data_IF_677854053336
#
_entry.id   IF_677854053336
#
_cell.length_a   1.000
_cell.length_b   1.000
_cell.length_c   1.000
_cell.angle_alpha   90.00
_cell.angle_beta   90.00
_cell.angle_gamma   90.00
#
_symmetry.space_group_name_H-M   'P 1'
#
loop_
_entity.id
_entity.type
_entity.pdbx_description
1 polymer ?
#
# COMPACT_ATOMS: atom_id res chain seq x y z
N UNK A 1 -13.53 -3.08 7.48
CA UNK A 1 -14.56 -2.06 7.78
C UNK A 1 -13.56 0.00 7.61
N UNK A 2 -14.32 0.20 6.36
CA UNK A 2 -13.58 1.31 5.91
C UNK A 2 -13.62 2.48 7.03
N UNK A 3 -12.64 3.18 7.19
CA UNK A 3 -12.88 4.56 7.71
C UNK A 3 -11.76 5.50 6.91
N UNK A 4 -12.18 6.86 6.84
CA UNK A 4 -11.49 7.82 6.26
C UNK A 4 -11.10 8.81 7.04
N UNK A 5 -9.34 9.14 7.31
CA UNK A 5 -9.31 9.72 8.22
C UNK A 5 -7.83 11.34 7.84
N UNK A 6 -8.16 11.25 6.04
CA UNK A 6 -7.83 12.02 5.75
C UNK A 6 -8.50 12.57 4.24
N UNK A 7 -8.15 13.64 3.67
CA UNK A 7 -9.12 13.61 2.31
C UNK A 7 -7.88 14.12 1.13
N UNK A 8 -7.84 14.21 0.30
CA UNK A 8 -7.03 14.52 -0.99
C UNK A 8 -5.74 13.33 -1.44
N UNK A 9 -4.70 14.10 -2.32
CA UNK A 9 -4.39 13.00 -2.35
C UNK A 9 -2.63 13.98 -2.75
N UNK A 10 -1.18 13.78 -2.58
CA UNK A 10 -0.32 14.03 -3.00
C UNK A 10 0.08 14.22 -3.65
N UNK A 11 0.24 13.12 -4.84
CA UNK A 11 -0.05 13.27 -5.92
C UNK A 11 -1.10 12.64 -6.87
N UNK A 12 -0.84 13.73 -8.13
CA UNK A 12 -2.20 13.67 -9.11
C UNK A 12 -1.59 12.72 -10.39
N UNK A 13 -1.16 11.78 -10.28
CA UNK A 13 -0.66 10.68 -10.64
C UNK A 13 -1.54 10.60 -12.07
N UNK A 14 -0.66 10.64 -13.61
CA UNK A 14 -1.63 10.57 -14.92
C UNK A 14 -2.36 9.15 -14.59
N UNK A 15 -2.47 8.23 -14.57
CA UNK A 15 -2.45 6.98 -14.25
C UNK A 15 -3.81 6.59 -13.54
N UNK A 16 -3.97 7.84 -12.35
CA UNK A 16 -4.85 7.04 -10.92
C UNK A 16 -6.64 7.47 -11.13
N UNK A 17 -7.08 6.59 -11.56
CA UNK A 17 -8.78 6.59 -11.34
C UNK A 17 -8.64 7.17 -9.90
N UNK A 18 -8.21 7.17 -9.04
CA UNK A 18 -9.07 7.26 -7.41
C UNK A 18 -8.43 8.83 -6.86
N UNK A 19 -7.95 9.32 -8.08
CA UNK A 19 -6.93 11.00 -7.53
C UNK A 19 -8.28 11.99 -6.90
N UNK A 20 -7.93 12.46 -6.38
CA UNK A 20 -8.70 13.61 -5.63
C UNK A 20 -8.09 14.98 -5.92
N UNK A 21 -8.59 15.82 -6.57
CA UNK A 21 -8.31 17.38 -7.01
C UNK A 21 -7.45 18.05 -5.68
N UNK A 22 -8.70 18.08 -4.40
CA UNK A 22 -8.22 18.41 -2.96
C UNK A 22 -6.45 17.98 -2.47
N UNK A 23 -6.10 19.09 -1.76
CA UNK A 23 -5.01 19.18 -1.59
C UNK A 23 -5.29 17.86 0.05
N UNK A 24 -4.15 17.20 0.84
CA UNK A 24 -4.33 16.44 1.54
C UNK A 24 -4.68 17.45 2.91
N UNK A 25 -5.59 16.58 3.67
CA UNK A 25 -6.40 17.54 4.90
C UNK A 25 -6.33 16.64 5.74
N UNK A 26 -5.73 16.19 7.27
CA UNK A 26 -6.66 15.59 7.93
C UNK A 26 -8.09 15.93 8.38
N UNK A 27 -8.71 14.68 8.68
CA UNK A 27 -10.19 14.63 9.14
C UNK A 27 -10.20 14.85 10.80
N UNK A 28 -11.05 15.74 11.68
CA UNK A 28 -11.43 15.95 13.02
C UNK A 28 -11.28 14.41 13.58
N UNK A 29 -11.02 14.63 14.77
CA UNK A 29 -11.52 12.84 15.82
C UNK A 29 -12.67 12.96 15.59
N UNK A 30 -13.61 13.83 15.68
CA UNK A 30 -14.96 13.82 15.54
C UNK A 30 -15.76 13.40 14.58
N UNK A 31 -15.09 13.90 13.43
CA UNK A 31 -15.84 13.62 12.49
C UNK A 31 -15.13 12.03 12.05
N UNK A 32 -14.14 11.23 12.48
CA UNK A 32 -13.94 10.01 12.68
C UNK A 32 -14.54 9.11 13.56
N UNK A 33 -15.10 9.44 14.78
CA UNK A 33 -16.12 8.56 15.50
C UNK A 33 -17.46 8.78 14.98
N UNK A 34 -17.94 10.23 14.66
CA UNK A 34 -19.39 9.87 13.55
C UNK A 34 -19.27 9.02 12.71
N UNK A 35 -17.55 8.58 11.67
CA UNK A 35 -17.99 7.56 10.42
C UNK A 35 -18.03 6.12 11.31
N UNK A 36 -17.32 6.08 12.09
CA UNK A 36 -17.71 4.60 13.15
C UNK A 36 -18.41 4.12 13.89
N UNK A 37 -19.37 5.40 14.35
CA UNK A 37 -20.59 5.21 14.80
C UNK A 37 -21.77 4.61 13.68
N UNK A 38 -21.57 5.34 12.41
CA UNK A 38 -22.65 4.77 10.86
C UNK A 38 -22.40 3.76 10.65
N UNK A 39 -20.38 3.48 10.89
CA UNK A 39 -20.32 1.91 10.12
C UNK A 39 -20.92 0.94 11.29
N UNK A 40 -21.09 1.07 12.64
CA UNK A 40 -21.18 -0.09 13.64
C UNK A 40 -22.97 -0.20 13.65
N UNK A 41 -23.21 0.84 13.52
CA UNK A 41 -24.73 1.10 13.16
C UNK A 41 -25.28 0.45 11.86
N UNK A 42 -24.77 0.44 10.90
CA UNK A 42 -24.90 0.24 9.80
C UNK A 42 -24.37 -1.32 9.51
N UNK A 43 -23.69 -2.10 9.98
CA UNK A 43 -23.45 -3.63 10.04
C UNK A 43 -24.06 -4.32 11.54
N UNK A 44 -24.84 -3.28 12.46
CA UNK A 44 -25.66 -4.05 13.14
C UNK A 44 -24.85 -5.27 14.31
N UNK A 45 -25.57 -6.44 14.24
CA UNK A 45 -25.40 -7.82 14.52
C UNK A 45 -24.19 -8.48 13.77
N UNK A 46 -24.06 -7.98 12.79
CA UNK A 46 -23.13 -8.78 11.42
C UNK A 46 -21.86 -7.93 11.80
N UNK A 47 -21.37 -7.03 12.64
CA UNK A 47 -20.05 -6.72 13.20
C UNK A 47 -19.14 -7.48 13.37
N UNK A 48 -19.65 -8.56 14.23
CA UNK A 48 -18.91 -9.50 14.87
C UNK A 48 -18.47 -10.23 13.63
N UNK A 49 -19.00 -11.22 12.21
CA UNK A 49 -18.14 -11.23 11.55
C UNK A 49 -17.03 -10.60 10.77
N UNK A 50 -16.74 -9.56 11.36
CA UNK A 50 -15.44 -8.75 10.61
C UNK A 50 -14.66 -8.50 11.74
N UNK A 51 -13.09 -8.41 11.45
CA UNK A 51 -12.20 -8.10 12.02
C UNK A 51 -10.99 -6.99 11.61
N UNK A 52 -11.29 -6.74 10.83
CA UNK A 52 -10.57 -5.98 10.31
C UNK A 52 -10.89 -4.25 9.50
N UNK A 53 -9.69 -3.33 9.98
CA UNK A 53 -10.44 -1.78 9.72
C UNK A 53 -9.52 -1.94 8.09
N UNK A 54 -10.12 -0.74 7.19
CA UNK A 54 -8.89 -0.42 6.31
C UNK A 54 -9.41 0.91 6.63
N UNK A 55 -8.11 1.92 6.67
CA UNK A 55 -7.81 3.38 6.70
C UNK A 55 -7.75 3.73 5.15
N UNK A 56 -9.08 3.99 4.50
CA UNK A 56 -8.93 4.61 3.16
C UNK A 56 -9.03 5.57 2.96
N UNK A 57 -8.54 5.93 1.26
CA UNK A 57 -8.23 6.98 0.83
C UNK A 57 -6.97 7.34 1.04
N UNK A 58 -6.62 7.56 -0.39
CA UNK A 58 -4.70 8.42 -0.29
C UNK A 58 -3.41 7.34 0.26
N UNK A 59 -3.22 8.66 1.34
CA UNK A 59 -2.27 8.04 1.72
C UNK A 59 -1.85 8.92 3.30
N UNK A 60 -2.91 7.22 4.03
CA UNK A 60 -2.76 7.81 5.85
C UNK A 60 -1.80 7.84 6.70
N UNK A 61 -0.50 7.21 5.99
CA UNK A 61 0.71 7.38 6.16
C UNK A 61 1.31 9.12 6.78
N UNK A 62 0.70 9.93 5.38
CA UNK A 62 1.43 11.23 5.33
C UNK A 62 0.42 12.02 7.14
N UNK A 63 -0.59 11.65 7.37
CA UNK A 63 -1.24 12.07 8.38
C UNK A 63 -0.14 11.78 9.82
N UNK A 64 -0.45 12.61 10.77
CA UNK A 64 0.05 12.50 12.02
C UNK A 64 0.24 11.24 12.58
N UNK A 65 0.94 10.92 13.51
CA UNK A 65 1.03 9.62 14.02
C UNK A 65 -0.44 9.38 15.13
N UNK A 66 -0.40 10.79 15.75
CA UNK A 66 -1.97 10.78 16.60
C UNK A 66 -3.25 10.45 16.22
N UNK A 67 -3.38 11.40 14.90
CA UNK A 67 -4.24 10.48 14.02
C UNK A 67 -4.56 9.37 14.02
N UNK A 68 -3.70 9.04 13.37
CA UNK A 68 -3.67 7.46 12.89
C UNK A 68 -3.57 6.59 13.95
N UNK A 69 -2.95 6.56 14.90
CA UNK A 69 -3.11 6.09 16.25
C UNK A 69 -4.65 6.36 16.83
N UNK A 70 -5.42 6.92 17.06
CA UNK A 70 -6.60 7.35 17.70
C UNK A 70 -7.37 6.73 16.82
N UNK A 71 -7.40 6.81 15.55
CA UNK A 71 -8.30 6.17 14.64
C UNK A 71 -8.56 4.80 14.38
N UNK A 72 -7.49 4.43 14.49
CA UNK A 72 -7.13 2.58 14.85
C UNK A 72 -7.67 2.25 16.14
N UNK A 73 -7.38 2.57 17.49
CA UNK A 73 -7.62 2.57 18.61
C UNK A 73 -8.91 2.30 18.62
N UNK A 74 -9.24 3.94 18.44
CA UNK A 74 -10.81 4.04 18.27
C UNK A 74 -12.04 2.89 17.65
N UNK A 75 -11.74 2.87 16.30
CA UNK A 75 -12.31 1.54 15.87
C UNK A 75 -12.26 0.54 16.36
N UNK A 76 -10.85 -0.01 16.65
CA UNK A 76 -10.72 -1.36 17.13
C UNK A 76 -11.85 -1.47 18.56
N UNK A 77 -12.02 -0.62 19.46
CA UNK A 77 -12.57 -0.40 20.54
C UNK A 77 -14.01 -0.61 20.12
N UNK A 78 -14.74 0.48 19.41
CA UNK A 78 -15.78 0.59 18.98
C UNK A 78 -16.24 -0.32 18.26
N UNK A 79 -15.37 -1.38 17.24
CA UNK A 79 -16.03 -2.62 16.69
C UNK A 79 -16.32 -3.73 17.60
N UNK A 80 -15.44 -3.43 18.64
CA UNK A 80 -15.22 -5.04 19.71
C UNK A 80 -14.11 -5.75 18.63
N UNK A 81 -13.53 -5.54 17.94
CA UNK A 81 -12.47 -6.57 16.99
C UNK A 81 -11.90 -7.51 17.82
N UNK A 82 -11.46 -7.50 19.12
CA UNK A 82 -11.09 -8.39 19.73
C UNK A 82 -12.11 -9.87 20.07
N UNK A 83 -13.51 -10.06 20.22
CA UNK A 83 -14.02 -10.37 20.10
C UNK A 83 -14.96 -11.02 19.06
N UNK A 84 -14.36 -10.97 17.89
CA UNK A 84 -14.73 -11.48 16.30
C UNK A 84 -14.48 -12.37 16.26
N UNK A 85 -15.60 -12.59 15.24
CA UNK A 85 -15.86 -14.66 14.98
C UNK A 85 -14.14 -14.96 14.27
N UNK A 86 -13.75 -13.79 13.07
CA UNK A 86 -12.64 -14.59 12.51
C UNK A 86 -11.35 -13.79 13.53
N UNK A 87 -10.29 -14.83 13.59
CA UNK A 87 -9.02 -14.58 14.07
C UNK A 87 -8.52 -13.54 13.68
N UNK A 88 -8.17 -12.65 14.35
CA UNK A 88 -7.09 -11.95 15.31
C UNK A 88 -7.21 -10.46 13.75
N UNK A 89 -7.08 -9.38 14.51
CA UNK A 89 -7.79 -8.06 13.83
C UNK A 89 -6.49 -7.51 12.78
N UNK A 90 -7.01 -7.16 12.10
CA UNK A 90 -6.04 -6.22 10.98
C UNK A 90 -6.39 -4.90 10.43
N UNK A 91 -4.93 -4.20 10.15
CA UNK A 91 -5.38 -2.80 9.91
C UNK A 91 -4.72 -2.75 8.43
N UNK A 92 -5.62 -2.24 7.29
CA UNK A 92 -5.48 -1.76 6.24
C UNK A 92 -4.94 -0.70 5.73
N UNK A 93 -3.79 0.03 5.52
CA UNK A 93 -3.55 1.22 4.99
C UNK A 93 -3.04 1.15 3.59
N UNK A 94 -3.08 2.76 3.16
CA UNK A 94 -2.59 3.03 1.71
C UNK A 94 -1.30 4.33 2.10
N UNK A 95 0.31 3.99 1.47
CA UNK A 95 0.86 4.90 1.93
C UNK A 95 1.41 5.15 0.79
N UNK A 96 2.71 6.41 0.37
CA UNK A 96 3.05 6.64 -0.68
C UNK A 96 4.28 6.70 -0.35
N UNK A 97 5.23 6.96 -1.87
CA UNK A 97 6.86 7.09 -1.48
C UNK A 97 7.54 8.31 -0.75
N UNK A 98 6.47 8.97 -0.43
CA UNK A 98 7.22 10.36 -0.06
C UNK A 98 6.58 10.25 1.29
N UNK A 99 5.52 10.01 1.66
CA UNK A 99 5.30 9.50 3.21
C UNK A 99 6.10 8.31 3.82
N UNK A 100 6.15 7.43 3.27
CA UNK A 100 7.09 6.17 3.53
C UNK A 100 8.86 7.06 4.32
N UNK A 101 9.30 7.78 3.05
CA UNK A 101 10.46 8.47 3.42
C UNK A 101 10.37 9.41 4.61
N UNK A 102 9.05 10.34 4.54
CA UNK A 102 9.04 11.44 5.81
C UNK A 102 9.06 10.77 7.10
N UNK A 103 7.84 10.05 6.98
CA UNK A 103 7.51 9.18 8.56
C UNK A 103 8.84 8.38 9.18
N UNK A 104 8.35 9.10 10.28
CA UNK A 104 9.76 9.04 11.55
C UNK A 104 9.32 7.17 11.54
N UNK A 105 10.70 6.37 12.49
CA UNK A 105 10.47 5.37 13.05
C UNK A 105 9.22 5.40 13.60
N UNK A 106 9.29 6.54 14.64
CA UNK A 106 8.14 6.34 15.91
C UNK A 106 7.13 6.24 15.42
N UNK A 107 6.79 6.33 14.30
CA UNK A 107 5.25 6.34 13.52
C UNK A 107 4.75 4.70 13.96
N UNK A 108 5.97 3.83 12.83
CA UNK A 108 5.79 2.15 12.65
C UNK A 108 5.96 1.91 14.13
N UNK A 109 6.50 2.34 15.53
CA UNK A 109 6.38 1.81 16.29
C UNK A 109 5.32 1.88 17.57
N UNK A 110 4.73 2.93 16.98
CA UNK A 110 3.27 3.06 17.82
C UNK A 110 2.45 2.20 16.81
N UNK A 111 2.57 1.89 15.64
CA UNK A 111 1.48 1.17 14.72
C UNK A 111 1.96 -0.42 15.42
N UNK A 112 2.73 -0.66 15.81
CA UNK A 112 3.35 -2.22 16.27
C UNK A 112 2.84 -2.44 17.16
N UNK A 113 2.57 -1.51 18.20
CA UNK A 113 2.02 -1.35 19.66
C UNK A 113 0.38 -2.23 19.91
N UNK A 114 -0.07 -1.26 18.23
CA UNK A 114 -1.90 -1.54 18.16
C UNK A 114 -2.14 -2.68 18.24
N UNK A 115 -3.28 -3.37 18.48
CA UNK A 115 -4.07 -4.59 18.80
C UNK A 115 -4.16 -4.84 17.17
N UNK A 116 -3.27 -5.12 16.31
CA UNK A 116 -3.54 -5.43 14.64
C UNK A 116 -2.24 -5.99 13.93
N UNK A 117 -2.43 -7.09 13.41
CA UNK A 117 -1.73 -7.05 11.87
C UNK A 117 -1.53 -6.04 11.27
N UNK A 118 -0.82 -5.32 10.76
CA UNK A 118 -1.41 -4.23 9.73
C UNK A 118 -0.04 -4.28 8.49
N UNK A 119 -1.17 -4.03 7.91
CA UNK A 119 -0.52 -4.17 6.61
C UNK A 119 -0.54 -2.92 5.89
N UNK A 120 0.07 -2.25 4.90
CA UNK A 120 0.53 -0.77 4.52
C UNK A 120 0.55 -1.16 3.04
N UNK A 121 0.29 -0.77 2.03
CA UNK A 121 0.48 -0.67 0.40
C UNK A 121 0.86 0.69 -0.19
N UNK A 122 2.15 0.15 -1.06
CA UNK A 122 2.77 1.25 -0.87
C UNK A 122 2.74 1.18 -2.62
N UNK A 123 1.87 2.15 -3.65
CA UNK A 123 2.34 2.15 -4.80
C UNK A 123 3.77 3.01 -5.27
N UNK A 124 4.82 1.89 -5.41
CA UNK A 124 5.92 2.65 -5.83
C UNK A 124 5.96 2.97 -7.75
N UNK A 125 5.31 2.31 -8.51
CA UNK A 125 5.33 1.78 -9.92
C UNK A 125 6.55 1.52 -10.55
N UNK A 126 7.68 2.23 -10.28
CA UNK A 126 8.64 1.97 -11.00
C UNK A 126 10.05 2.61 -10.50
N UNK A 127 11.31 1.74 -10.43
CA UNK A 127 12.57 2.85 -9.91
C UNK A 127 13.09 3.16 -11.05
N UNK A 128 12.69 2.98 -12.54
CA UNK A 128 13.05 3.38 -13.58
C UNK A 128 12.37 4.85 -13.90
N UNK A 129 13.20 6.10 -14.10
CA UNK A 129 12.64 7.73 -13.98
C UNK A 129 12.14 7.58 -15.50
N UNK A 130 12.29 7.09 -16.54
CA UNK A 130 12.14 7.08 -17.76
C UNK A 130 10.32 6.78 -17.88
N UNK A 131 10.01 5.57 -17.31
CA UNK A 131 9.03 5.15 -16.45
C UNK A 131 7.83 5.58 -15.51
N UNK A 132 8.93 6.20 -14.56
CA UNK A 132 7.79 7.16 -13.93
C UNK A 132 7.63 8.67 -14.87
N UNK A 133 8.08 9.23 -15.56
CA UNK A 133 7.79 10.00 -16.13
C UNK A 133 6.92 10.13 -17.24
N UNK A 134 6.61 9.00 -18.17
CA UNK A 134 6.02 7.98 -18.67
C UNK A 134 4.19 7.98 -17.80
N UNK A 135 4.78 7.63 -16.83
CA UNK A 135 3.41 7.28 -15.91
C UNK A 135 3.08 8.90 -15.23
N UNK A 136 3.02 10.16 -15.60
CA UNK A 136 3.39 10.94 -14.71
C UNK A 136 2.62 10.79 -13.20
N UNK A 137 3.94 10.28 -12.50
CA UNK A 137 3.70 9.92 -11.33
C UNK A 137 4.56 10.98 -10.56
N UNK A 138 4.68 11.78 -10.68
CA UNK A 138 6.05 13.11 -10.16
C UNK A 138 6.72 12.45 -8.75
N UNK A 139 7.43 11.54 -9.32
CA UNK A 139 8.19 11.08 -7.94
C UNK A 139 9.76 10.77 -8.41
N UNK A 140 11.04 10.24 -8.48
CA UNK A 140 12.34 10.46 -8.56
C UNK A 140 12.53 9.00 -8.29
N UNK A 141 13.33 8.09 -8.96
CA UNK A 141 14.10 7.18 -9.35
C UNK A 141 14.99 6.94 -7.66
N UNK A 142 15.56 8.02 -7.07
CA UNK A 142 16.12 7.86 -6.24
C UNK A 142 14.91 7.92 -4.90
N UNK A 143 14.11 8.54 -5.04
CA UNK A 143 13.03 8.29 -3.83
C UNK A 143 12.59 7.32 -3.72
N UNK A 144 11.80 6.55 -5.18
CA UNK A 144 11.69 5.32 -4.92
C UNK A 144 12.76 4.36 -4.28
N UNK A 145 13.84 4.21 -4.85
CA UNK A 145 14.80 3.61 -3.78
C UNK A 145 14.85 3.70 -2.75
N UNK A 146 14.87 4.82 -1.86
CA UNK A 146 15.03 5.05 -0.52
C UNK A 146 13.79 4.47 0.13
N UNK A 147 12.68 4.85 -0.62
CA UNK A 147 11.25 4.48 0.33
C UNK A 147 11.13 2.89 0.20
N UNK A 148 11.86 1.87 -0.84
CA UNK A 148 12.12 0.17 -0.86
C UNK A 148 12.78 0.01 -0.12
N UNK A 149 14.20 0.77 0.46
CA UNK A 149 15.48 0.05 1.50
C UNK A 149 14.33 0.15 2.79
N UNK A 150 13.37 1.30 3.15
CA UNK A 150 12.90 1.69 4.34
C UNK A 150 12.04 0.80 4.37
N UNK A 151 11.35 0.41 3.42
CA UNK A 151 10.42 -0.42 3.33
C UNK A 151 10.58 -2.15 3.82
N UNK A 152 12.10 -2.34 3.12
CA UNK A 152 12.80 -3.49 3.79
C UNK A 152 13.24 -3.24 5.37
N UNK A 153 13.75 -2.45 5.33
CA UNK A 153 14.00 -2.67 7.28
C UNK A 153 12.84 -2.25 7.65
N UNK A 154 11.62 -1.94 7.93
CA UNK A 154 10.56 -1.65 8.62
C UNK A 154 10.19 -3.08 8.31
N UNK A 155 10.03 -3.94 7.55
CA UNK A 155 9.40 -5.22 7.43
C UNK A 155 10.43 -6.40 8.23
N UNK A 156 11.72 -6.23 7.87
CA UNK A 156 12.75 -6.57 9.20
C UNK A 156 12.54 -6.26 10.66
N UNK A 157 12.11 -5.13 10.96
CA UNK A 157 12.07 -4.59 11.92
C UNK A 157 10.96 -5.15 13.00
N UNK A 158 10.01 -5.04 12.18
CA UNK A 158 8.33 -5.13 12.85
C UNK A 158 7.67 -6.26 12.98
N UNK A 159 7.18 -6.61 13.46
CA UNK A 159 6.70 -8.37 13.19
C UNK A 159 5.56 -7.65 13.43
N UNK A 160 4.56 -6.91 13.47
CA UNK A 160 2.96 -6.87 13.84
C UNK A 160 2.97 -6.20 12.32
N UNK A 161 3.72 -5.45 11.72
CA UNK A 161 3.65 -4.28 10.19
C UNK A 161 4.36 -5.29 8.77
N UNK A 162 3.75 -5.16 7.91
CA UNK A 162 3.96 -5.67 6.81
C UNK A 162 3.74 -4.19 5.46
N UNK A 163 4.79 -3.85 5.14
CA UNK A 163 4.29 -3.10 4.60
C UNK A 163 5.13 -3.63 2.51
N UNK A 164 3.93 -3.54 1.72
CA UNK A 164 3.64 -4.04 0.21
C UNK A 164 4.61 -2.99 -0.18
N UNK A 165 4.89 -3.63 -1.61
CA UNK A 165 4.86 -2.63 -2.59
C UNK A 165 4.26 -3.18 -4.12
N UNK A 166 3.40 -1.95 -4.56
CA UNK A 166 3.18 -2.27 -5.83
C UNK A 166 4.39 -1.57 -6.93
N UNK A 167 4.34 -2.16 -8.31
CA UNK A 167 5.48 -2.48 -9.39
C UNK A 167 4.44 -2.35 -10.62
N UNK A 168 4.21 -1.30 -11.67
CA UNK A 168 3.48 -1.86 -12.96
C UNK A 168 4.43 -2.86 -13.71
N UNK A 169 3.43 -3.34 -14.36
CA UNK A 169 3.95 -4.72 -15.39
C UNK A 169 3.58 -4.67 -16.78
N UNK A 170 4.15 -4.34 -17.92
CA UNK A 170 4.06 -4.76 -19.22
C UNK A 170 4.78 -4.48 -20.10
N UNK A 171 4.59 -4.87 -21.23
CA UNK A 171 5.02 -4.69 -22.74
C UNK A 171 5.69 -2.92 -23.53
N UNK A 172 4.58 -2.18 -22.83
CA UNK A 172 4.44 -0.99 -23.04
C UNK A 172 5.69 0.31 -22.63
N UNK A 173 6.44 -0.69 -21.70
CA UNK A 173 7.08 0.18 -20.72
C UNK A 173 8.65 0.61 -21.23
N UNK A 174 9.04 1.37 -20.80
CA UNK A 174 10.73 1.65 -21.15
C UNK A 174 11.89 0.45 -20.94
N UNK A 175 12.47 0.34 -21.71
CA UNK A 175 13.61 -1.25 -21.50
C UNK A 175 14.35 -1.25 -20.18
N UNK A 176 14.12 -0.09 -19.26
CA UNK A 176 14.83 -0.03 -18.33
C UNK A 176 14.51 -0.60 -17.34
N UNK A 177 12.81 -0.56 -17.28
CA UNK A 177 12.36 -0.51 -15.92
C UNK A 177 12.15 -2.43 -15.20
N UNK A 178 12.45 -3.02 -16.10
CA UNK A 178 12.60 -4.58 -15.85
C UNK A 178 14.01 -4.58 -14.72
N UNK A 179 14.96 -3.94 -15.88
CA UNK A 179 16.33 -3.53 -15.04
C UNK A 179 16.55 -3.22 -14.03
N UNK A 180 16.24 -1.62 -14.04
CA UNK A 180 16.05 -1.35 -12.38
C UNK A 180 15.64 -1.86 -11.30
N UNK A 181 14.33 -2.38 -11.76
CA UNK A 181 13.88 -3.05 -10.58
C UNK A 181 14.34 -4.37 -10.48
N UNK A 182 14.68 -5.09 -10.73
CA UNK A 182 16.15 -5.96 -10.15
C UNK A 182 17.03 -5.63 -9.81
N UNK A 183 17.76 -4.40 -10.26
CA UNK A 183 18.84 -4.08 -8.97
C UNK A 183 18.25 -3.42 -7.81
N UNK A 184 17.40 -2.88 -8.02
CA UNK A 184 16.94 -2.56 -6.49
C UNK A 184 16.51 -3.99 -5.74
N UNK A 185 15.89 -5.00 -6.27
CA UNK A 185 15.73 -6.51 -5.57
C UNK A 185 17.17 -6.82 -4.87
N UNK A 186 18.10 -7.26 -6.01
CA UNK A 186 19.43 -7.58 -5.66
C UNK A 186 20.12 -6.85 -4.62
N UNK A 187 19.75 -5.23 -4.62
CA UNK A 187 20.49 -4.64 -3.88
C UNK A 187 19.95 -4.40 -2.44
N UNK A 188 18.75 -4.95 -2.13
CA UNK A 188 18.17 -4.70 -0.81
C UNK A 188 17.45 -6.29 -0.08
N UNK A 189 17.83 -7.49 -1.01
CA UNK A 189 18.12 -9.01 -0.79
C UNK A 189 19.27 -9.58 -1.06
N UNK A 190 19.73 -10.48 0.26
CA UNK A 190 20.76 -11.44 0.56
C UNK A 190 20.41 -12.76 0.48
N UNK A 191 18.85 -12.96 1.37
CA UNK A 191 18.09 -14.15 1.21
C UNK A 191 16.63 -14.20 1.34
N UNK A 192 15.91 -15.26 0.92
CA UNK A 192 14.87 -15.37 0.75
C UNK A 192 13.94 -14.55 1.90
N UNK A 193 12.42 -13.63 2.23
CA UNK A 193 12.36 -12.75 2.93
C UNK A 193 10.78 -13.21 2.85
N UNK A 194 9.93 -13.50 4.18
CA UNK A 194 8.26 -14.07 4.64
C UNK A 194 7.21 -12.30 4.25
N UNK A 195 7.71 -11.56 4.32
CA UNK A 195 7.40 -10.24 4.30
C UNK A 195 7.58 -9.35 3.29
N UNK A 196 6.94 -8.16 2.90
CA UNK A 196 7.38 -7.19 1.94
C UNK A 196 7.02 -8.05 0.25
N UNK A 197 5.62 -8.34 0.79
CA UNK A 197 5.05 -9.06 -0.75
C UNK A 197 4.79 -8.02 -2.06
N UNK A 198 5.39 -8.14 -2.65
CA UNK A 198 5.40 -7.43 -4.57
C UNK A 198 4.60 -7.74 -4.93
N UNK A 199 3.62 -6.56 -5.90
CA UNK A 199 2.11 -6.64 -6.45
C UNK A 199 3.05 -6.01 -8.04
N UNK A 200 2.47 -6.69 -9.33
CA UNK A 200 2.31 -6.54 -10.03
C UNK A 200 1.42 -6.08 -10.87
N UNK A 201 1.13 -4.99 -11.17
CA UNK A 201 -0.33 -4.28 -11.62
C UNK A 201 0.18 -4.16 -13.25
N UNK A 202 -0.78 -5.46 -14.07
CA UNK A 202 -0.74 -4.97 -15.59
C UNK A 202 -0.70 -3.88 -15.99
N UNK A 203 -0.19 -3.36 -17.56
CA UNK A 203 -0.78 -2.46 -17.91
C UNK A 203 -1.14 -2.80 -19.44
N UNK A 204 -2.45 -2.94 -19.59
CA UNK A 204 -3.11 -3.57 -20.08
C UNK A 204 -3.46 -2.73 -21.22
N UNK A 205 -2.48 -1.87 -22.64
CA UNK A 205 -3.59 -1.58 -23.38
C UNK A 205 -4.00 -2.26 -24.29
N UNK A 206 -4.98 -1.70 -24.81
CA UNK A 206 -6.17 -2.66 -25.91
C UNK A 206 -5.44 -2.97 -27.32
N UNK A 207 -4.48 -2.50 -27.64
CA UNK A 207 -3.32 -2.46 -28.96
C UNK A 207 -2.75 -3.85 -28.73
N UNK A 208 -2.68 -4.28 -27.74
CA UNK A 208 -1.53 -5.28 -26.91
C UNK A 208 -1.94 -6.70 -26.69
N UNK A 209 -3.05 -7.49 -27.47
CA UNK A 209 -3.60 -8.61 -27.13
C UNK A 209 -2.83 -9.55 -27.21
N UNK A 210 -1.53 -9.82 -27.75
CA UNK A 210 -0.63 -10.18 -27.68
C UNK A 210 -0.16 -10.56 -26.57
N UNK A 211 0.35 -9.53 -25.60
CA UNK A 211 1.16 -9.57 -24.25
C UNK A 211 0.27 -10.04 -23.64
N UNK A 212 -1.35 -9.79 -23.14
CA UNK A 212 -2.24 -10.34 -22.57
C UNK A 212 -1.73 -12.05 -22.28
N UNK A 213 -1.93 -12.28 -23.46
CA UNK A 213 -1.34 -13.64 -24.15
C UNK A 213 0.11 -14.48 -23.10
N UNK A 214 1.04 -14.05 -23.09
CA UNK A 214 2.77 -13.76 -22.89
C UNK A 214 2.49 -13.63 -21.15
N UNK A 215 1.57 -12.50 -20.31
CA UNK A 215 2.10 -11.71 -19.42
C UNK A 215 2.04 -12.95 -18.36
N UNK A 216 1.26 -14.31 -17.98
CA UNK A 216 1.33 -14.80 -16.97
C UNK A 216 3.17 -15.40 -17.38
N UNK A 217 3.41 -16.03 -18.54
CA UNK A 217 4.83 -15.95 -18.78
C UNK A 217 5.82 -15.67 -18.57
N UNK A 218 5.78 -14.31 -19.15
CA UNK A 218 6.76 -13.58 -18.57
C UNK A 218 6.82 -12.91 -16.83
N UNK A 219 5.72 -12.88 -16.10
CA UNK A 219 5.28 -12.72 -15.03
C UNK A 219 6.74 -13.59 -14.09
N UNK A 220 6.39 -15.08 -14.77
CA UNK A 220 6.70 -15.93 -14.16
C UNK A 220 8.10 -16.04 -14.08
N UNK A 221 9.25 -15.60 -15.41
CA UNK A 221 10.25 -15.65 -15.31
C UNK A 221 10.72 -14.18 -14.34
N UNK A 222 9.91 -13.38 -14.29
CA UNK A 222 10.30 -12.13 -13.23
C UNK A 222 10.53 -13.18 -11.94
N UNK A 223 9.22 -14.11 -11.70
CA UNK A 223 9.16 -13.87 -10.53
C UNK A 223 10.13 -15.15 -9.79
N UNK A 224 11.12 -16.16 -10.52
CA UNK A 224 12.05 -16.71 -9.88
C UNK A 224 12.89 -15.97 -9.77
N UNK A 225 12.91 -14.69 -9.90
CA UNK A 225 14.41 -13.65 -9.16
C UNK A 225 13.88 -12.89 -8.24
N UNK A 226 12.86 -12.89 -7.61
CA UNK A 226 11.91 -12.31 -6.63
C UNK A 226 12.40 -12.77 -5.36
N UNK A 227 12.90 -12.72 -4.25
CA UNK A 227 12.98 -13.44 -3.28
C UNK A 227 12.26 -13.30 -1.91
N UNK A 228 11.17 -12.41 -2.04
CA UNK A 228 9.86 -12.55 -1.86
C UNK A 228 8.77 -13.07 -2.30
N UNK A 229 7.27 -12.87 -1.38
CA UNK A 229 5.87 -13.23 -2.02
C UNK A 229 5.37 -12.30 -3.08
N UNK A 230 5.27 -12.56 -4.97
CA UNK A 230 4.92 -11.70 -5.69
C UNK A 230 3.67 -12.48 -6.33
N UNK A 231 3.17 -11.35 -6.67
CA UNK A 231 1.49 -12.01 -7.16
C UNK A 231 1.23 -10.65 -8.44
N UNK A 232 0.22 -11.11 -9.30
CA UNK A 232 0.20 -10.44 -10.44
C UNK A 232 -1.44 -10.25 -9.63
N UNK A 233 -1.19 -8.48 -9.64
CA UNK A 233 -2.58 -7.76 -9.41
C UNK A 233 -3.49 -6.95 -10.10
N UNK A 234 -4.59 -7.46 -10.53
CA UNK A 234 -5.71 -6.97 -11.06
C UNK A 234 -6.67 -5.42 -10.19
N UNK A 235 -5.69 -5.09 -10.32
CA UNK A 235 -6.34 -3.87 -9.94
C UNK A 235 -7.53 -3.15 -10.82
N UNK A 236 -7.10 -2.84 -12.09
CA UNK A 236 -7.82 -2.25 -13.17
C UNK A 236 -8.78 -3.44 -13.91
N UNK A 237 -9.84 -2.98 -13.83
CA UNK A 237 -10.64 -3.79 -14.55
C UNK A 237 -10.30 -3.05 -16.08
N UNK A 238 -9.77 -3.94 -16.78
CA UNK A 238 -9.97 -4.11 -18.53
C UNK A 238 -10.95 -3.22 -19.21
#
# INVERSE_FOLDING_TARGET
>A
MPIIIADGCLYRCGFCRVKSPLKFKERSRENIKTQVRYLKDFYGNDISNYNSVFIGQHDAINASADLLEFAARYAFDAFDLNNANLDGPSLFIFGSVDSIIKAEYAVFERMEKLPFKTYINVGLESSDQETLDKLGKGTTEDAVKMAFAKIMDINRRYEQIEITSNFVFGADLPDGHIKSFLEVIESNFDHPFHKGTIYFSPLINAKNIGWKRNIKREFFKLKTRIPVPSFLYLIQRL
#
